data_IF_693563867321
#
_entry.id   IF_693563867321
#
_cell.length_a   1.000
_cell.length_b   1.000
_cell.length_c   1.000
_cell.angle_alpha   90.00
_cell.angle_beta   90.00
_cell.angle_gamma   90.00
#
_symmetry.space_group_name_H-M   'P 1'
#
loop_
_entity.id
_entity.type
_entity.pdbx_description
1 polymer ?
#
# COMPACT_ATOMS: atom_id res chain seq x y z
N UNK A 1 6.17 28.86 25.69
CA UNK A 1 5.97 27.71 24.22
C UNK A 1 4.85 27.11 23.99
N UNK A 2 4.44 27.40 22.65
CA UNK A 2 2.57 26.98 22.93
C UNK A 2 2.26 26.14 23.07
N UNK A 3 0.99 25.98 23.65
CA UNK A 3 0.34 24.74 24.11
C UNK A 3 -0.26 24.10 22.78
N UNK A 4 -0.18 23.06 22.35
CA UNK A 4 -0.42 22.82 21.17
C UNK A 4 -1.14 21.96 22.17
N UNK A 5 -2.97 22.60 21.97
CA UNK A 5 -4.19 22.02 22.45
C UNK A 5 -4.11 21.09 21.56
N UNK A 6 -4.30 19.92 21.91
CA UNK A 6 -4.96 18.30 21.76
C UNK A 6 -5.04 17.83 20.13
N UNK A 7 -4.57 18.03 18.95
CA UNK A 7 -4.36 17.36 17.81
C UNK A 7 -4.22 16.10 17.80
N UNK A 8 -4.90 15.02 17.73
CA UNK A 8 -4.62 13.96 17.99
C UNK A 8 -4.05 13.11 16.54
N UNK A 9 -3.02 13.00 16.25
CA UNK A 9 -2.36 12.09 14.97
C UNK A 9 -3.15 10.61 14.25
N UNK A 10 -3.38 10.53 13.50
CA UNK A 10 -3.76 9.40 13.10
C UNK A 10 -2.46 9.00 12.03
N UNK A 11 -1.32 7.98 12.05
CA UNK A 11 -0.66 7.20 11.13
C UNK A 11 -1.69 6.18 10.23
N UNK A 12 -1.98 6.29 8.95
CA UNK A 12 -2.69 5.42 8.67
C UNK A 12 -1.78 5.11 7.34
N UNK A 13 -1.70 3.64 7.21
CA UNK A 13 -1.03 2.91 6.06
C UNK A 13 -0.81 1.61 6.37
N UNK A 14 -0.44 0.99 4.84
CA UNK A 14 0.38 -0.72 5.25
C UNK A 14 1.18 -1.01 6.05
N UNK A 15 1.34 -2.03 6.45
CA UNK A 15 1.65 -2.63 7.53
C UNK A 15 3.45 -2.54 7.66
N UNK A 16 4.24 -2.46 7.79
CA UNK A 16 5.56 -2.14 8.10
C UNK A 16 6.49 -0.86 7.17
N UNK A 17 5.44 0.18 7.21
CA UNK A 17 5.69 1.60 6.66
C UNK A 17 6.75 2.48 7.90
N UNK A 18 6.77 2.02 8.75
CA UNK A 18 7.42 2.33 10.18
C UNK A 18 6.11 2.99 10.54
N UNK A 19 5.09 3.17 10.74
CA UNK A 19 4.37 3.71 11.67
C UNK A 19 4.91 4.37 13.47
N UNK A 20 4.68 2.80 14.13
CA UNK A 20 5.59 3.04 15.00
C UNK A 20 7.09 3.86 15.49
N UNK A 21 7.17 3.51 14.34
CA UNK A 21 9.22 4.29 14.52
C UNK A 21 9.14 6.25 14.37
N UNK A 22 7.78 6.45 13.68
CA UNK A 22 7.41 7.77 13.75
C UNK A 22 7.21 8.32 15.11
N UNK A 23 5.76 7.11 15.52
CA UNK A 23 5.63 7.65 16.72
C UNK A 23 6.70 8.21 17.88
N UNK A 24 7.97 6.61 17.81
CA UNK A 24 8.62 7.04 19.08
C UNK A 24 9.66 8.29 18.44
N UNK A 25 9.84 8.67 17.05
CA UNK A 25 10.47 9.51 16.66
C UNK A 25 9.97 10.98 16.65
N UNK A 26 9.13 11.03 17.35
CA UNK A 26 8.50 12.33 17.73
C UNK A 26 8.12 12.70 18.99
N UNK A 27 8.07 11.63 19.71
CA UNK A 27 8.44 11.41 21.51
C UNK A 27 10.17 11.91 21.79
N UNK A 28 11.18 11.43 20.77
CA UNK A 28 12.30 12.11 21.11
C UNK A 28 13.13 13.25 20.55
N UNK A 29 12.16 13.87 19.55
CA UNK A 29 12.21 14.93 19.01
C UNK A 29 11.60 16.19 20.25
N UNK A 30 10.37 15.44 20.57
CA UNK A 30 9.79 16.68 21.74
C UNK A 30 10.51 16.23 23.23
N UNK A 31 11.45 15.53 23.11
CA UNK A 31 12.19 15.33 25.08
C UNK A 31 10.93 14.59 25.56
N UNK A 32 10.38 13.78 25.57
CA UNK A 32 9.14 13.35 25.79
C UNK A 32 9.07 11.89 26.24
N UNK A 33 8.74 11.01 27.22
CA UNK A 33 8.50 10.13 27.24
C UNK A 33 7.47 8.98 26.17
N UNK A 34 8.20 7.99 26.01
CA UNK A 34 6.84 7.32 25.09
C UNK A 34 6.33 6.21 25.18
N UNK A 35 5.11 5.50 25.73
CA UNK A 35 4.57 4.68 25.71
C UNK A 35 3.85 4.36 24.58
N UNK A 36 3.77 3.02 24.51
CA UNK A 36 3.02 2.26 23.69
C UNK A 36 1.55 0.82 24.02
N UNK A 37 0.33 1.05 23.73
CA UNK A 37 -0.05 -0.26 23.70
C UNK A 37 -1.09 -0.37 22.28
N UNK A 38 -1.19 -1.64 22.23
CA UNK A 38 -2.20 -1.94 21.06
C UNK A 38 -3.37 -2.30 21.78
N UNK A 39 -4.85 -1.14 21.16
CA UNK A 39 -5.77 -1.35 21.20
C UNK A 39 -6.14 -2.40 20.82
N UNK A 40 -5.72 -3.06 19.27
CA UNK A 40 -6.17 -4.02 18.74
C UNK A 40 -7.03 -5.08 19.38
N UNK A 41 -7.69 -5.84 18.85
CA UNK A 41 -8.30 -7.11 19.45
C UNK A 41 -8.94 -6.67 21.23
N UNK A 42 -8.70 -5.96 21.75
CA UNK A 42 -9.52 -4.81 23.23
C UNK A 42 -11.10 -5.09 22.75
N UNK A 43 -11.72 -5.71 24.27
CA UNK A 43 -12.81 -5.78 24.28
C UNK A 43 -13.91 -5.30 25.37
N UNK A 44 -13.13 -5.03 26.28
CA UNK A 44 -13.52 -3.93 27.57
C UNK A 44 -13.15 -2.66 27.63
N UNK A 45 -13.99 -1.63 28.04
CA UNK A 45 -13.74 -0.84 28.32
C UNK A 45 -12.33 -1.10 29.63
N UNK A 46 -12.42 -2.03 30.50
CA UNK A 46 -11.47 -1.79 31.53
C UNK A 46 -10.41 -1.84 31.60
N UNK A 47 -9.89 -2.05 30.24
CA UNK A 47 -8.42 -1.67 30.08
C UNK A 47 -7.77 -0.77 29.56
N UNK A 48 -8.73 0.45 29.34
CA UNK A 48 -8.46 1.42 29.44
C UNK A 48 -8.39 2.79 30.34
N UNK A 49 -9.71 1.99 31.16
CA UNK A 49 -10.35 2.73 32.31
C UNK A 49 -9.89 2.21 33.96
N UNK A 50 -9.42 0.74 33.83
CA UNK A 50 -8.90 0.03 34.86
C UNK A 50 -10.21 -0.57 35.49
N UNK A 51 -10.27 -1.75 36.44
CA UNK A 51 -11.01 -2.05 36.95
C UNK A 51 -11.52 -1.33 38.96
N UNK A 52 -12.54 -1.71 38.77
CA UNK A 52 -13.14 -1.26 40.28
C UNK A 52 -12.43 -2.17 41.59
N UNK A 53 -11.68 -0.98 42.18
CA UNK A 53 -11.19 -2.07 43.31
C UNK A 53 -11.80 -2.61 43.92
N UNK A 54 -13.08 -3.41 43.85
CA UNK A 54 -14.02 -4.10 44.49
C UNK A 54 -13.73 -5.50 43.65
N UNK A 55 -13.26 -5.91 42.28
CA UNK A 55 -12.89 -6.94 41.80
C UNK A 55 -11.57 -7.61 41.97
N UNK A 56 -11.56 -8.62 42.45
CA UNK A 56 -10.49 -9.85 42.37
C UNK A 56 -9.59 -9.28 41.24
N UNK A 57 -8.31 -9.26 41.44
CA UNK A 57 -7.39 -8.70 40.80
C UNK A 57 -7.16 -7.63 39.92
N UNK A 58 -8.28 -6.52 40.40
CA UNK A 58 -8.21 -5.20 39.80
C UNK A 58 -6.96 -4.59 39.60
N UNK A 59 -7.43 -3.92 38.49
CA UNK A 59 -5.80 -3.13 37.97
C UNK A 59 -5.84 -2.33 37.30
N UNK A 60 -5.20 -0.71 37.90
CA UNK A 60 -5.74 0.56 37.10
C UNK A 60 -5.38 0.66 35.46
N UNK A 61 -6.49 1.32 34.51
CA UNK A 61 -5.97 0.83 33.46
C UNK A 61 -5.02 1.38 32.82
N UNK A 62 -4.73 0.90 31.36
CA UNK A 62 -3.62 1.41 30.89
C UNK A 62 -3.33 2.89 30.84
N UNK A 63 -3.85 3.67 30.83
CA UNK A 63 -3.31 5.10 30.41
C UNK A 63 -2.58 5.77 31.86
N UNK A 64 -3.34 5.05 32.98
CA UNK A 64 -2.86 5.13 34.37
C UNK A 64 -1.20 4.12 34.82
N UNK A 65 -1.28 3.39 33.51
CA UNK A 65 -0.07 2.26 33.76
C UNK A 65 1.06 3.46 33.17
N UNK A 66 1.00 4.25 32.21
CA UNK A 66 1.42 4.55 31.02
C UNK A 66 2.01 5.44 31.85
N UNK A 67 1.31 6.64 32.41
CA UNK A 67 1.59 7.84 33.53
C UNK A 67 2.66 7.33 34.39
N UNK A 68 2.14 6.48 35.26
CA UNK A 68 3.37 5.82 35.91
C UNK A 68 4.25 5.31 35.26
N UNK A 69 4.85 4.45 34.49
CA UNK A 69 6.01 4.83 34.10
C UNK A 69 6.49 5.43 33.31
N UNK A 70 5.77 6.57 32.74
CA UNK A 70 6.60 7.62 32.29
C UNK A 70 7.06 8.32 33.23
N UNK A 71 6.19 8.52 34.44
CA UNK A 71 6.82 9.27 35.79
C UNK A 71 6.69 10.87 35.42
N UNK A 72 5.59 11.53 34.18
CA UNK A 72 5.10 12.77 33.87
C UNK A 72 3.98 12.89 33.21
N UNK A 73 3.03 13.99 32.62
CA UNK A 73 1.92 13.88 32.96
C UNK A 73 1.97 14.32 31.35
N UNK A 74 2.95 14.29 30.86
CA UNK A 74 2.83 15.13 29.47
C UNK A 74 3.73 14.17 28.45
N UNK A 75 3.40 12.65 28.29
CA UNK A 75 4.08 11.79 27.17
C UNK A 75 3.60 11.96 26.27
N UNK A 76 4.05 11.15 24.92
CA UNK A 76 3.99 10.75 24.30
C UNK A 76 2.95 9.15 24.16
N UNK A 77 1.64 9.13 24.02
CA UNK A 77 0.81 7.43 24.50
C UNK A 77 0.75 7.24 22.98
N UNK A 78 1.15 6.32 22.40
CA UNK A 78 0.47 5.77 21.31
C UNK A 78 -0.07 4.26 21.15
N UNK A 79 -1.69 4.81 20.24
CA UNK A 79 -2.25 3.72 20.62
C UNK A 79 -2.24 2.87 19.12
N UNK A 80 -1.74 1.92 19.62
CA UNK A 80 -1.30 0.72 17.87
C UNK A 80 -2.71 0.05 17.86
N UNK A 81 -3.07 -0.09 16.24
CA UNK A 81 -4.38 -0.97 15.39
C UNK A 81 -5.41 -0.49 15.76
N UNK A 82 -5.98 0.84 15.99
CA UNK A 82 -6.76 0.88 16.64
C UNK A 82 -8.13 0.82 15.28
N UNK A 83 -7.83 0.48 13.95
CA UNK A 83 -8.09 -0.68 13.08
C UNK A 83 -8.80 -2.02 13.38
N UNK A 84 -8.82 -2.24 14.24
CA UNK A 84 -8.88 -3.56 14.72
C UNK A 84 -9.49 -3.83 16.18
N UNK A 85 -10.05 -2.89 16.40
CA UNK A 85 -11.13 -2.78 18.00
C UNK A 85 -12.10 -3.87 17.39
N UNK A 86 -12.08 -4.50 19.10
CA UNK A 86 -13.69 -5.48 18.51
C UNK A 86 -15.14 -4.57 19.20
N UNK A 87 -15.40 -4.81 18.30
CA UNK A 87 -17.14 -4.65 19.03
C UNK A 87 -17.81 -5.62 19.85
N UNK A 88 -17.91 -5.45 21.10
CA UNK A 88 -18.36 -6.22 22.12
C UNK A 88 -19.56 -5.84 23.07
N UNK A 89 -20.71 -6.70 23.03
CA UNK A 89 -21.31 -6.89 24.02
C UNK A 89 -21.83 -6.09 25.43
N UNK A 90 -20.37 -6.34 26.02
CA UNK A 90 -19.83 -6.00 27.53
C UNK A 90 -19.71 -4.63 27.54
N UNK A 91 -19.56 -4.02 26.58
CA UNK A 91 -18.71 -2.74 26.40
C UNK A 91 -18.15 -2.29 25.59
N UNK A 92 -18.10 -0.93 25.29
CA UNK A 92 -17.21 -0.47 23.60
C UNK A 92 -16.33 0.48 23.99
N UNK A 93 -15.04 -0.41 24.27
CA UNK A 93 -14.03 0.44 23.72
C UNK A 93 -13.63 1.50 23.25
N UNK A 94 -14.33 1.79 21.88
CA UNK A 94 -14.63 3.57 21.29
C UNK A 94 -14.67 3.99 22.08
N UNK A 95 -15.75 3.95 23.09
CA UNK A 95 -16.56 4.81 23.86
C UNK A 95 -15.81 5.39 25.15
N UNK A 96 -14.77 4.44 25.62
CA UNK A 96 -13.91 4.67 25.83
C UNK A 96 -12.32 5.62 25.76
N UNK A 97 -12.15 5.39 24.50
CA UNK A 97 -11.09 5.71 23.69
C UNK A 97 -11.37 7.62 23.42
N UNK A 98 -13.30 7.54 22.96
CA UNK A 98 -13.87 8.68 22.80
C UNK A 98 -13.68 10.06 24.34
N UNK A 99 -13.94 9.36 25.41
CA UNK A 99 -13.80 9.98 26.61
C UNK A 99 -12.39 10.48 27.05
N UNK A 100 -11.22 9.34 26.31
CA UNK A 100 -9.42 10.13 26.75
C UNK A 100 -9.24 10.76 25.47
N UNK A 101 -9.43 10.71 24.31
CA UNK A 101 -9.25 11.40 23.60
C UNK A 101 -9.67 12.93 23.01
N UNK A 102 -10.76 12.68 23.65
CA UNK A 102 -12.01 14.34 23.73
C UNK A 102 -11.35 15.51 24.54
N UNK A 103 -10.76 16.45 23.80
CA UNK A 103 -10.11 17.52 24.51
C UNK A 103 -11.02 18.01 26.25
N UNK A 104 -12.86 17.87 25.32
CA UNK A 104 -13.37 18.63 26.23
C UNK A 104 -13.09 18.02 27.50
N UNK A 105 -13.40 16.47 27.65
CA UNK A 105 -13.68 15.61 28.58
C UNK A 105 -12.24 15.15 29.15
N UNK A 106 -11.17 14.89 28.19
CA UNK A 106 -9.96 14.27 28.97
C UNK A 106 -9.17 15.11 30.05
N UNK A 107 -9.91 16.14 30.34
CA UNK A 107 -9.36 16.83 31.31
C UNK A 107 -10.02 16.54 32.90
N UNK A 108 -10.47 15.78 32.61
CA UNK A 108 -11.41 15.24 33.89
C UNK A 108 -11.71 13.47 33.89
N UNK A 109 -10.54 12.86 32.88
CA UNK A 109 -10.49 11.44 33.27
C UNK A 109 -10.82 10.33 34.32
N UNK A 110 -11.53 10.07 34.59
CA UNK A 110 -12.09 8.97 35.54
C UNK A 110 -11.56 7.58 35.63
N UNK A 111 -10.33 6.85 36.21
CA UNK A 111 -9.88 5.86 36.13
C UNK A 111 -10.59 5.59 37.06
N UNK A 112 -11.74 3.94 37.07
CA UNK A 112 -12.13 3.07 37.83
C UNK A 112 -11.69 2.74 38.87
N UNK A 113 -10.36 2.37 38.65
CA UNK A 113 -9.41 1.78 40.06
C UNK A 113 -8.70 2.67 40.88
N UNK A 114 -8.24 3.58 40.85
CA UNK A 114 -7.88 4.89 41.02
C UNK A 114 -8.96 5.39 41.71
N UNK A 115 -10.28 5.83 41.09
CA UNK A 115 -11.29 6.62 41.90
C UNK A 115 -11.21 8.35 41.74
N UNK A 116 -10.16 8.53 41.06
CA UNK A 116 -10.14 9.84 40.81
C UNK A 116 -10.05 10.19 39.57
N UNK A 117 -9.95 11.66 39.37
CA UNK A 117 -9.87 12.47 38.01
C UNK A 117 -8.79 12.64 37.92
N UNK A 118 -8.24 12.18 36.61
CA UNK A 118 -6.85 12.61 35.94
C UNK A 118 -6.65 13.23 35.02
N UNK A 119 -5.52 14.96 34.61
CA UNK A 119 -5.79 15.40 33.72
C UNK A 119 -4.72 14.85 32.22
N UNK A 120 -5.48 14.38 31.43
CA UNK A 120 -4.77 14.01 30.09
C UNK A 120 -4.59 14.89 29.10
N UNK A 121 -4.98 15.96 29.32
CA UNK A 121 -5.28 17.35 28.47
C UNK A 121 -3.53 17.56 27.75
N UNK A 122 -2.62 17.34 28.69
CA UNK A 122 -0.96 17.40 28.16
C UNK A 122 -0.32 16.27 27.22
N UNK A 123 -1.30 15.03 27.21
CA UNK A 123 -0.40 13.98 26.71
C UNK A 123 -0.73 14.24 25.46
N UNK A 124 0.47 13.97 24.56
CA UNK A 124 0.34 13.50 22.98
C UNK A 124 -0.18 12.27 22.22
N UNK A 125 -1.11 12.26 22.00
CA UNK A 125 -2.30 11.12 21.24
C UNK A 125 -1.63 10.48 20.28
N UNK A 126 -0.85 9.46 20.00
CA UNK A 126 -0.63 9.09 18.22
C UNK A 126 -1.23 8.08 18.26
N UNK A 127 -2.27 8.13 17.10
CA UNK A 127 -3.16 6.59 16.70
C UNK A 127 -2.29 6.37 15.35
N UNK A 128 -2.51 4.83 15.33
CA UNK A 128 -2.00 4.05 14.41
C UNK A 128 -3.07 2.83 13.65
N UNK A 129 -3.54 2.86 11.89
CA UNK A 129 -4.38 1.95 11.79
C UNK A 129 -3.63 1.79 10.24
N UNK A 130 -3.91 0.61 9.57
CA UNK A 130 -3.96 0.16 8.27
C UNK A 130 -4.82 0.53 7.22
N UNK A 131 -6.36 0.75 7.48
CA UNK A 131 -7.31 1.46 6.66
C UNK A 131 -7.86 2.00 7.59
N UNK A 132 -9.01 2.93 6.97
CA UNK A 132 -10.17 4.00 7.47
C UNK A 132 -11.22 3.43 7.99
N UNK A 133 -11.57 2.20 7.16
CA UNK A 133 -12.81 1.96 7.17
C UNK A 133 -13.18 0.83 8.00
N UNK A 134 -12.60 0.70 9.22
CA UNK A 134 -13.01 -0.05 10.28
C UNK A 134 -13.08 0.90 11.77
N UNK A 135 -12.78 2.22 10.86
CA UNK A 135 -12.49 3.23 12.39
C UNK A 135 -13.97 3.66 12.26
N UNK A 136 -14.40 3.68 14.04
CA UNK A 136 -15.64 4.25 14.10
C UNK A 136 -15.71 5.89 13.56
N UNK A 137 -16.67 6.56 13.14
CA UNK A 137 -16.81 7.84 12.38
C UNK A 137 -16.44 8.58 13.71
N UNK A 138 -16.83 8.79 14.82
CA UNK A 138 -16.81 9.80 16.30
C UNK A 138 -15.33 10.06 16.37
N UNK A 139 -14.67 8.90 16.32
CA UNK A 139 -13.36 9.12 16.54
C UNK A 139 -12.41 9.54 15.25
N UNK A 140 -12.84 9.15 13.56
CA UNK A 140 -12.07 9.83 13.09
C UNK A 140 -12.00 11.15 12.47
N UNK A 141 -13.04 11.57 13.10
CA UNK A 141 -13.46 13.32 12.68
C UNK A 141 -12.91 14.08 13.99
N UNK A 142 -12.38 13.41 14.64
CA UNK A 142 -11.68 14.03 15.82
C UNK A 142 -10.02 13.70 15.64
N UNK A 143 -9.70 13.18 14.43
CA UNK A 143 -8.23 12.73 14.10
C UNK A 143 -7.36 13.57 13.23
N UNK A 144 -6.57 14.08 12.85
CA UNK A 144 -5.66 14.51 12.15
C UNK A 144 -5.20 13.39 11.29
N UNK A 145 -5.52 13.27 9.58
CA UNK A 145 -5.35 12.18 9.39
C UNK A 145 -4.14 12.15 8.63
N UNK A 146 -2.43 11.11 8.96
CA UNK A 146 -1.62 11.43 8.07
C UNK A 146 -1.56 10.17 7.37
N UNK A 147 -1.62 9.91 5.77
CA UNK A 147 -1.37 8.55 5.14
C UNK A 147 0.25 8.72 4.57
N UNK A 148 0.77 7.32 5.21
CA UNK A 148 2.00 6.46 4.95
C UNK A 148 2.03 5.96 3.83
N UNK A 149 2.33 6.41 2.49
CA UNK A 149 2.34 5.54 1.69
C UNK A 149 3.69 4.00 1.81
N UNK A 150 3.26 3.13 0.56
CA UNK A 150 4.58 2.20 0.61
C UNK A 150 5.67 2.82 0.20
N UNK A 151 6.57 1.80 0.44
CA UNK A 151 8.44 2.16 0.01
C UNK A 151 8.62 1.98 -1.45
N UNK A 152 9.65 2.60 -2.46
CA UNK A 152 9.57 2.02 -3.57
C UNK A 152 11.41 1.31 -3.46
N UNK A 153 11.56 1.06 -4.58
CA UNK A 153 12.88 0.32 -4.08
C UNK A 153 13.98 0.99 -3.82
N UNK A 154 14.25 2.06 -3.97
CA UNK A 154 15.39 2.89 -3.64
C UNK A 154 15.31 3.40 -1.97
N UNK A 155 13.99 3.74 -1.95
CA UNK A 155 13.49 3.65 -0.74
C UNK A 155 13.76 2.96 0.25
N UNK A 156 13.64 1.99 -0.13
CA UNK A 156 13.94 0.41 0.89
C UNK A 156 15.36 0.08 0.85
N UNK A 157 15.83 0.25 -0.51
CA UNK A 157 17.51 0.17 -0.21
C UNK A 157 18.34 1.13 0.83
N UNK A 158 17.43 2.59 0.60
CA UNK A 158 18.10 3.62 1.86
C UNK A 158 17.82 3.03 3.25
N UNK A 159 16.59 2.59 3.43
CA UNK A 159 16.10 2.52 4.96
C UNK A 159 17.02 1.06 4.67
N UNK A 160 17.20 0.01 3.69
CA UNK A 160 18.09 -1.24 4.67
C UNK A 160 19.23 -0.62 5.22
N UNK A 161 19.86 -0.42 4.32
CA UNK A 161 21.34 0.14 4.65
C UNK A 161 21.55 1.06 5.90
N UNK A 162 20.66 2.21 6.32
CA UNK A 162 20.61 3.32 7.04
C UNK A 162 20.12 2.76 8.40
N UNK A 163 19.36 1.67 8.59
CA UNK A 163 18.35 1.10 9.54
C UNK A 163 18.39 -0.46 9.83
N UNK A 164 17.77 -0.81 8.92
CA UNK A 164 17.17 -2.08 9.26
C UNK A 164 18.76 -3.39 9.30
N UNK A 165 19.84 -2.78 8.34
CA UNK A 165 20.92 -3.61 8.31
C UNK A 165 21.91 -3.74 9.88
N UNK A 166 21.96 -2.01 9.94
CA UNK A 166 22.58 -2.15 11.61
C UNK A 166 21.86 -2.81 12.76
N UNK A 167 20.98 -2.39 12.56
CA UNK A 167 19.50 -2.65 13.65
C UNK A 167 20.09 -4.34 14.17
N UNK A 168 19.70 -5.46 12.76
CA UNK A 168 19.87 -6.69 12.57
C UNK A 168 21.39 -6.93 13.15
N UNK A 169 22.02 -6.51 12.50
CA UNK A 169 23.53 -6.64 13.07
C UNK A 169 24.00 -6.96 14.26
N UNK A 170 23.62 -5.90 15.47
CA UNK A 170 23.74 -5.36 16.45
C UNK A 170 22.76 -6.03 17.21
N UNK A 171 21.54 -6.94 16.74
CA UNK A 171 20.68 -7.57 17.63
C UNK A 171 21.37 -8.99 17.46
N UNK A 172 22.45 -9.39 16.59
CA UNK A 172 23.01 -10.63 16.61
C UNK A 172 24.39 -10.34 16.97
N UNK A 173 24.89 -9.46 17.26
CA UNK A 173 26.59 -9.05 18.15
C UNK A 173 27.31 -9.41 17.15
N UNK A 174 27.45 -9.27 16.00
CA UNK A 174 28.01 -9.17 14.91
C UNK A 174 28.57 -7.43 14.39
N UNK A 175 29.91 -7.20 14.39
CA UNK A 175 30.52 -5.96 13.82
C UNK A 175 30.30 -5.88 12.66
N UNK A 176 29.85 -4.59 12.03
CA UNK A 176 29.91 -4.24 10.61
C UNK A 176 30.97 -4.52 9.70
N UNK A 177 32.14 -4.54 10.35
CA UNK A 177 33.12 -5.13 9.56
C UNK A 177 33.85 -6.40 9.10
N UNK A 178 32.64 -7.40 10.06
CA UNK A 178 32.49 -8.93 9.79
C UNK A 178 31.65 -8.89 8.87
N UNK A 179 30.45 -8.67 8.89
CA UNK A 179 29.53 -9.17 7.78
C UNK A 179 29.25 -7.67 7.21
N UNK A 180 28.96 -7.82 5.66
CA UNK A 180 28.61 -6.79 4.90
C UNK A 180 27.35 -7.43 3.74
N UNK A 181 27.14 -6.65 3.12
CA UNK A 181 25.74 -7.02 2.33
C UNK A 181 26.29 -5.57 0.65
N UNK A 182 26.06 -5.75 -0.09
CA UNK A 182 26.37 -5.37 -0.88
C UNK A 182 24.81 -4.66 -1.92
N UNK A 183 24.99 -3.55 -2.17
CA UNK A 183 23.63 -2.69 -2.73
C UNK A 183 23.03 -3.71 -4.01
N UNK A 184 23.59 -4.63 -4.70
CA UNK A 184 23.22 -5.46 -5.72
C UNK A 184 22.68 -6.27 -4.93
N UNK A 185 22.73 -6.98 -3.66
CA UNK A 185 22.21 -7.92 -2.93
C UNK A 185 21.23 -7.67 -2.44
N UNK A 186 21.10 -6.19 -1.85
CA UNK A 186 19.77 -5.94 -1.19
C UNK A 186 18.77 -5.11 -2.57
N UNK A 187 19.34 -4.77 -3.41
CA UNK A 187 18.29 -4.76 -4.47
C UNK A 187 17.52 -6.14 -5.33
N UNK A 188 18.28 -7.37 -4.92
CA UNK A 188 17.78 -8.74 -5.27
C UNK A 188 16.77 -9.28 -4.13
N UNK A 189 17.20 -8.79 -3.04
CA UNK A 189 16.67 -9.05 -2.10
C UNK A 189 15.36 -8.34 -1.81
N UNK A 190 14.96 -6.86 -2.27
CA UNK A 190 13.73 -6.04 -2.16
C UNK A 190 12.86 -6.59 -3.44
N UNK A 191 13.67 -6.86 -4.84
CA UNK A 191 12.74 -7.61 -6.02
C UNK A 191 12.38 -8.74 -5.80
N UNK A 192 13.27 -9.80 -5.32
CA UNK A 192 13.02 -11.26 -5.23
C UNK A 192 12.33 -11.58 -4.14
N UNK A 193 12.15 -11.51 -2.89
CA UNK A 193 11.86 -12.08 -1.67
C UNK A 193 11.41 -11.41 -0.62
N UNK A 194 11.34 -10.17 -0.94
CA UNK A 194 10.45 -9.46 0.09
C UNK A 194 9.33 -8.00 -0.85
N UNK A 195 8.43 -8.77 -1.83
CA UNK A 195 7.63 -7.80 -2.39
C UNK A 195 6.51 -7.50 -1.49
N UNK A 196 6.86 -6.10 -1.28
CA UNK A 196 5.29 -5.71 -0.13
C UNK A 196 5.35 -4.42 -0.17
N UNK A 197 4.87 -3.53 0.36
CA UNK A 197 4.75 -2.04 0.28
C UNK A 197 5.54 -1.78 1.70
N UNK A 198 5.47 -2.10 2.64
CA UNK A 198 6.81 -1.83 3.49
C UNK A 198 7.80 -2.18 3.33
N UNK A 199 8.46 -2.36 5.47
CA UNK A 199 9.95 -3.34 5.25
C UNK A 199 9.71 -4.63 5.98
N UNK A 200 8.92 -4.80 6.05
CA UNK A 200 8.88 -5.95 7.82
C UNK A 200 8.96 -7.25 6.57
N UNK A 201 8.90 -8.21 6.07
CA UNK A 201 9.47 -8.89 5.17
C UNK A 201 11.02 -8.96 4.90
N UNK A 202 11.73 -7.20 4.07
CA UNK A 202 13.06 -7.25 4.12
C UNK A 202 13.65 -7.26 5.45
N UNK A 203 13.04 -6.95 6.58
CA UNK A 203 13.63 -6.88 7.49
C UNK A 203 13.74 -8.35 8.06
N UNK A 204 12.86 -9.09 7.75
CA UNK A 204 12.63 -10.51 8.00
C UNK A 204 13.93 -11.75 7.28
N UNK A 205 13.77 -11.10 5.99
CA UNK A 205 14.60 -12.00 5.01
C UNK A 205 16.47 -11.47 5.55
N UNK A 206 16.58 -10.41 5.53
CA UNK A 206 17.88 -9.54 6.08
C UNK A 206 18.36 -10.22 7.68
N UNK A 207 17.41 -10.77 8.30
CA UNK A 207 17.39 -11.26 9.80
C UNK A 207 17.93 -12.59 9.08
N UNK A 208 17.53 -13.09 8.55
CA UNK A 208 17.62 -14.39 8.10
C UNK A 208 19.01 -14.90 7.45
N UNK A 209 19.54 -13.86 6.88
CA UNK A 209 21.05 -13.90 6.46
C UNK A 209 21.54 -13.02 7.03
N UNK A 210 21.54 -12.71 8.22
CA UNK A 210 22.72 -12.56 9.40
C UNK A 210 22.60 -13.82 10.54
N UNK A 211 21.76 -14.59 10.61
CA UNK A 211 21.37 -15.79 11.33
C UNK A 211 22.31 -16.30 10.46
N UNK A 212 22.11 -16.82 9.23
CA UNK A 212 23.15 -18.09 8.31
C UNK A 212 24.42 -17.61 8.12
N UNK A 213 24.50 -16.38 8.35
CA UNK A 213 26.21 -15.92 8.40
C UNK A 213 26.83 -16.13 9.46
N UNK A 214 26.08 -16.12 10.94
CA UNK A 214 26.22 -16.41 12.40
C UNK A 214 26.86 -17.65 12.27
N UNK A 215 26.27 -18.50 11.79
CA UNK A 215 26.76 -20.21 11.70
C UNK A 215 27.85 -20.25 11.18
N UNK A 216 27.96 -19.38 10.23
CA UNK A 216 29.98 -19.46 9.41
C UNK A 216 30.29 -19.02 10.23
N UNK A 217 30.22 -17.86 10.79
CA UNK A 217 31.53 -17.33 11.92
C UNK A 217 31.65 -18.30 12.57
N UNK A 218 30.76 -18.92 13.23
CA UNK A 218 31.10 -19.59 14.40
C UNK A 218 32.13 -20.95 14.09
N UNK A 219 31.85 -21.19 13.10
CA UNK A 219 32.56 -22.32 12.38
C UNK A 219 34.32 -21.68 12.15
N UNK A 220 34.21 -20.54 11.48
CA UNK A 220 35.62 -19.68 11.20
C UNK A 220 35.43 -18.41 11.94
N UNK A 221 36.19 -18.24 13.03
CA UNK A 221 35.72 -17.17 13.64
C UNK A 221 36.56 -15.88 13.42
N UNK A 222 37.27 -15.52 12.50
CA UNK A 222 37.92 -14.83 11.59
C UNK A 222 37.64 -14.58 10.26
N UNK A 223 36.68 -15.43 9.93
CA UNK A 223 36.14 -15.41 8.30
C UNK A 223 35.26 -13.73 8.53
N UNK A 224 35.57 -12.81 7.34
CA UNK A 224 34.50 -11.93 6.70
C UNK A 224 33.87 -12.00 5.51
N UNK A 225 32.71 -12.13 5.58
CA UNK A 225 31.62 -12.43 4.90
C UNK A 225 30.95 -11.09 4.32
N UNK A 226 30.84 -11.19 3.51
CA UNK A 226 30.79 -10.48 1.64
C UNK A 226 29.24 -11.06 1.33
N UNK A 227 28.54 -10.93 1.37
CA UNK A 227 27.04 -11.13 0.60
C UNK A 227 26.83 -10.09 -0.39
N UNK A 228 27.21 -11.22 -1.43
CA UNK A 228 26.85 -11.14 -3.18
C UNK A 228 25.06 -11.20 -3.61
N UNK A 229 24.61 -10.90 -4.75
CA UNK A 229 23.34 -11.34 -5.35
C UNK A 229 23.20 -12.44 -5.80
N UNK A 230 24.09 -13.57 -5.79
CA UNK A 230 24.49 -14.88 -6.07
C UNK A 230 24.38 -15.42 -4.92
N UNK A 231 24.48 -15.05 -3.56
CA UNK A 231 24.65 -15.85 -2.53
C UNK A 231 23.41 -15.99 -1.61
N UNK A 232 22.30 -15.03 -2.20
CA UNK A 232 20.83 -14.86 -1.75
C UNK A 232 20.40 -16.31 -2.04
N UNK A 233 20.40 -16.99 -3.21
CA UNK A 233 19.83 -18.38 -3.72
C UNK A 233 20.04 -19.21 -2.55
N UNK A 234 21.50 -19.42 -1.97
CA UNK A 234 22.38 -20.30 -1.32
C UNK A 234 21.88 -20.22 0.53
N UNK A 235 21.83 -18.93 0.79
CA UNK A 235 21.19 -18.82 2.10
C UNK A 235 19.51 -18.56 1.97
N UNK A 236 18.49 -17.72 1.17
CA UNK A 236 17.07 -18.15 1.14
C UNK A 236 16.46 -19.08 0.34
N UNK A 237 16.82 -19.79 -0.40
CA UNK A 237 16.19 -20.36 -1.60
C UNK A 237 15.87 -19.61 -2.98
N UNK A 238 15.22 -20.52 -3.57
CA UNK A 238 15.02 -19.62 -5.18
C UNK A 238 14.26 -18.10 -4.73
N UNK A 239 14.37 -17.34 -5.58
CA UNK A 239 13.32 -16.14 -5.85
C UNK A 239 11.81 -16.26 -5.67
N UNK A 240 11.43 -15.62 -4.37
CA UNK A 240 9.86 -16.15 -4.01
C UNK A 240 9.15 -15.41 -5.60
N UNK A 241 9.41 -14.26 -5.68
CA UNK A 241 9.16 -13.10 -6.77
C UNK A 241 9.83 -13.60 -8.24
N UNK A 242 9.34 -13.41 -9.19
CA UNK A 242 9.69 -13.41 -10.68
C UNK A 242 9.42 -12.13 -11.17
N UNK A 243 10.36 -11.91 -11.94
CA UNK A 243 9.96 -10.50 -13.05
C UNK A 243 8.46 -10.95 -13.90
N UNK A 244 7.35 -10.28 -13.78
CA UNK A 244 6.28 -10.43 -14.73
C UNK A 244 6.77 -10.12 -15.73
N UNK A 245 6.71 -11.24 -16.82
CA UNK A 245 7.28 -10.81 -18.35
C UNK A 245 6.13 -9.81 -18.55
N UNK A 246 6.69 -9.02 -19.95
CA UNK A 246 5.72 -8.30 -20.19
C UNK A 246 5.70 -9.13 -21.62
N UNK A 247 4.23 -8.67 -21.64
CA UNK A 247 3.63 -9.41 -22.64
C UNK A 247 3.31 -8.23 -23.96
N UNK A 248 3.80 -8.56 -25.32
CA UNK A 248 3.31 -7.90 -26.08
C UNK A 248 2.72 -8.83 -27.16
N UNK A 249 1.97 -8.16 -28.11
CA UNK A 249 0.96 -8.78 -29.25
C UNK A 249 0.11 -7.82 -30.18
N UNK A 250 -0.85 -8.11 -30.66
CA UNK A 250 -2.22 -7.71 -31.14
C UNK A 250 -3.50 -8.19 -30.01
N UNK A 251 -3.44 -7.15 -29.70
CA UNK A 251 -5.15 -7.21 -28.47
C UNK A 251 -4.08 -7.00 -27.13
N UNK A 252 -3.14 -7.32 -26.85
CA UNK A 252 -2.20 -6.85 -25.33
C UNK A 252 -1.91 -6.09 -25.01
N UNK A 253 -2.45 -5.35 -24.13
CA UNK A 253 -2.16 -4.09 -23.52
C UNK A 253 -1.98 -3.49 -22.49
N UNK A 254 -0.63 -3.03 -21.78
CA UNK A 254 -0.30 -3.19 -20.63
C UNK A 254 -1.29 -2.67 -19.53
N UNK A 255 -1.92 -2.49 -18.34
CA UNK A 255 -3.01 -1.75 -17.23
C UNK A 255 -2.15 -1.16 -16.01
N UNK A 256 -2.55 -0.18 -15.33
CA UNK A 256 -2.39 -0.45 -14.29
C UNK A 256 -3.25 -0.40 -13.39
N UNK A 257 -3.33 -0.93 -12.24
CA UNK A 257 -3.56 -1.73 -10.89
C UNK A 257 -3.18 -1.49 -9.77
N UNK A 258 -4.37 -1.24 -8.58
CA UNK A 258 -3.95 -0.69 -7.15
C UNK A 258 -4.15 -1.81 -6.50
N UNK A 259 -3.58 -2.73 -5.72
CA UNK A 259 -3.75 -3.77 -5.00
C UNK A 259 -3.47 -3.17 -3.62
N UNK A 260 -4.33 -4.39 -2.38
CA UNK A 260 -3.13 -4.13 -1.28
C UNK A 260 -1.83 -4.36 -0.86
N UNK A 261 -1.23 -4.83 -1.61
CA UNK A 261 0.25 -4.93 -1.80
C UNK A 261 1.28 -3.69 -2.55
N UNK A 262 0.33 -2.67 -2.88
CA UNK A 262 0.26 -1.63 -3.77
C UNK A 262 0.20 -1.66 -5.56
N UNK A 263 0.71 -0.98 -5.94
CA UNK A 263 0.59 -1.32 -7.46
C UNK A 263 1.35 -2.27 -8.15
N UNK A 264 0.46 -2.58 -8.77
CA UNK A 264 0.74 -3.42 -10.14
C UNK A 264 0.26 -3.36 -11.39
N UNK A 265 1.25 -4.13 -12.37
CA UNK A 265 0.79 -4.11 -13.91
C UNK A 265 0.41 -5.03 -14.06
N UNK A 266 -1.27 -5.05 -15.28
CA UNK A 266 -1.74 -5.88 -15.99
C UNK A 266 -1.68 -6.56 -17.27
N UNK A 267 -1.31 -7.33 -17.72
CA UNK A 267 -1.21 -7.05 -19.09
C UNK A 267 -2.75 -7.44 -19.72
N UNK A 268 -3.69 -7.11 -20.57
CA UNK A 268 -4.76 -7.14 -20.97
C UNK A 268 -4.58 -8.18 -22.19
N UNK A 269 -5.13 -9.29 -22.23
CA UNK A 269 -5.17 -9.92 -23.08
C UNK A 269 -6.60 -10.15 -24.24
N UNK A 270 -6.47 -9.46 -25.60
CA UNK A 270 -7.97 -9.92 -26.21
C UNK A 270 -7.48 -10.69 -27.44
N UNK A 271 -8.57 -12.05 -27.92
CA UNK A 271 -8.46 -12.88 -29.30
C UNK A 271 -9.81 -12.75 -29.63
N UNK A 272 -9.86 -13.08 -30.88
CA UNK A 272 -10.69 -13.25 -31.68
C UNK A 272 -11.02 -15.09 -31.80
N UNK A 273 -12.19 -15.73 -31.10
CA UNK A 273 -11.72 -17.17 -31.02
C UNK A 273 -12.38 -17.87 -32.83
N UNK A 274 -13.63 -17.06 -32.86
CA UNK A 274 -14.18 -17.70 -34.48
C UNK A 274 -14.96 -16.30 -34.54
N UNK A 275 -15.35 -16.42 -36.32
CA UNK A 275 -16.25 -15.48 -36.63
C UNK A 275 -18.13 -16.05 -37.34
N UNK A 276 -18.50 -17.11 -36.18
CA UNK A 276 -19.55 -17.32 -36.55
C UNK A 276 -20.42 -16.56 -36.23
N UNK A 277 -20.82 -16.31 -35.10
CA UNK A 277 -21.52 -15.27 -34.09
C UNK A 277 -20.73 -14.13 -33.43
N UNK A 278 -21.26 -13.42 -32.93
CA UNK A 278 -21.31 -12.61 -32.12
C UNK A 278 -21.11 -12.79 -30.47
N UNK A 279 -20.34 -12.38 -30.07
CA UNK A 279 -20.18 -13.06 -28.88
C UNK A 279 -18.84 -12.51 -27.69
N UNK A 280 -19.05 -12.31 -26.76
CA UNK A 280 -18.25 -11.79 -25.45
C UNK A 280 -18.12 -12.41 -24.54
N UNK A 281 -16.60 -13.34 -24.49
CA UNK A 281 -16.26 -14.17 -23.04
C UNK A 281 -15.33 -12.87 -21.97
N UNK A 282 -15.48 -13.27 -20.94
CA UNK A 282 -14.68 -12.60 -19.95
C UNK A 282 -13.82 -13.80 -19.23
N UNK A 283 -12.59 -13.48 -18.52
CA UNK A 283 -11.87 -14.57 -17.60
C UNK A 283 -11.47 -13.77 -16.71
N UNK A 284 -11.18 -13.80 -15.62
CA UNK A 284 -9.65 -13.43 -15.13
C UNK A 284 -10.18 -13.31 -13.48
N UNK A 285 -11.52 -13.79 -13.13
CA UNK A 285 -11.79 -13.90 -11.52
C UNK A 285 -12.25 -12.06 -11.19
N UNK A 286 -12.98 -11.79 -11.92
CA UNK A 286 -13.35 -10.19 -12.15
C UNK A 286 -14.67 -10.01 -11.43
N UNK A 287 -14.52 -9.14 -10.65
CA UNK A 287 -15.50 -8.24 -10.15
C UNK A 287 -17.21 -7.82 -10.85
N UNK A 288 -18.00 -7.75 -10.22
CA UNK A 288 -19.26 -7.00 -10.90
C UNK A 288 -18.67 -5.72 -11.17
N UNK A 289 -18.21 -4.77 -10.64
CA UNK A 289 -18.04 -3.53 -11.65
C UNK A 289 -17.02 -3.65 -12.73
N UNK A 290 -15.76 -4.53 -12.57
CA UNK A 290 -14.91 -4.59 -13.79
C UNK A 290 -15.54 -5.27 -15.01
N UNK A 291 -16.70 -6.65 -14.59
CA UNK A 291 -17.34 -6.84 -15.54
C UNK A 291 -18.02 -5.68 -16.45
N UNK A 292 -18.92 -4.83 -16.09
CA UNK A 292 -19.28 -3.87 -15.96
C UNK A 292 -18.74 -2.61 -17.49
N UNK A 293 -17.56 -2.78 -16.80
CA UNK A 293 -16.51 -1.67 -17.62
C UNK A 293 -16.19 -2.49 -18.69
N UNK A 294 -15.76 -3.89 -18.89
CA UNK A 294 -15.68 -4.59 -19.61
C UNK A 294 -16.49 -4.41 -20.86
N UNK A 295 -17.84 -4.86 -20.72
CA UNK A 295 -18.97 -4.63 -21.39
C UNK A 295 -18.73 -3.09 -22.19
N UNK A 296 -18.79 -2.17 -21.35
CA UNK A 296 -18.58 -0.10 -21.57
C UNK A 296 -17.76 -0.23 -22.72
N UNK A 297 -16.65 -0.88 -22.63
CA UNK A 297 -15.32 -0.72 -23.24
C UNK A 297 -15.70 -1.63 -24.71
N UNK A 298 -16.46 -2.98 -25.11
CA UNK A 298 -16.61 -3.43 -25.69
C UNK A 298 -18.01 -2.63 -26.50
N UNK A 299 -19.07 -1.88 -26.18
CA UNK A 299 -19.92 -1.23 -26.41
C UNK A 299 -19.38 -0.23 -27.33
N UNK A 300 -18.50 0.93 -26.56
CA UNK A 300 -17.66 1.66 -26.69
C UNK A 300 -17.09 1.72 -28.13
N UNK A 301 -16.13 0.48 -28.09
CA UNK A 301 -15.59 0.13 -29.68
C UNK A 301 -15.53 -0.15 -30.67
N UNK A 302 -16.75 -1.12 -30.35
CA UNK A 302 -17.78 -1.44 -31.25
C UNK A 302 -18.40 -0.38 -31.94
N UNK A 303 -19.08 0.74 -31.58
CA UNK A 303 -19.60 1.66 -32.10
C UNK A 303 -18.84 2.51 -32.47
N UNK A 304 -17.79 3.10 -32.61
CA UNK A 304 -16.44 4.06 -32.65
C UNK A 304 -15.77 3.27 -33.88
N UNK A 305 -15.65 1.96 -34.48
CA UNK A 305 -14.43 1.30 -34.84
C UNK A 305 -13.85 1.99 -36.37
N UNK A 306 -14.84 2.57 -36.83
CA UNK A 306 -14.97 3.38 -38.33
C UNK A 306 -13.43 4.80 -38.00
N UNK A 307 -14.08 5.68 -36.55
CA UNK A 307 -13.58 7.03 -36.12
C UNK A 307 -11.80 6.12 -36.09
N UNK A 308 -11.68 4.97 -35.63
CA UNK A 308 -10.24 4.49 -34.93
C UNK A 308 -9.68 3.65 -36.42
N UNK A 309 -10.50 3.65 -37.01
CA UNK A 309 -9.50 2.88 -38.25
C UNK A 309 -9.86 1.02 -38.27
N UNK A 310 -10.45 0.62 -37.65
CA UNK A 310 -11.00 -0.27 -37.48
C UNK A 310 -12.00 -0.94 -38.67
N UNK A 311 -12.22 -2.29 -39.09
CA UNK A 311 -13.73 -2.70 -39.67
C UNK A 311 -14.93 -2.21 -39.18
N UNK A 312 -15.37 -1.74 -39.22
CA UNK A 312 -16.64 -1.78 -39.09
C UNK A 312 -17.78 -2.86 -38.75
N UNK A 313 -17.61 -4.00 -39.60
CA UNK A 313 -18.63 -5.07 -39.05
C UNK A 313 -17.76 -6.31 -38.25
N UNK A 314 -16.75 -5.21 -37.68
CA UNK A 314 -15.31 -6.93 -36.71
C UNK A 314 -16.29 -7.45 -36.12
N UNK A 315 -17.20 -7.00 -35.08
CA UNK A 315 -17.67 -7.52 -34.06
C UNK A 315 -18.98 -7.68 -34.31
N UNK A 316 -19.67 -7.66 -35.50
CA UNK A 316 -21.29 -8.36 -35.89
C UNK A 316 -20.90 -10.01 -36.16
N UNK A 317 -19.57 -10.21 -35.84
CA UNK A 317 -19.89 -11.83 -36.63
C UNK A 317 -18.27 -12.32 -35.42
N UNK A 318 -17.61 -12.00 -34.83
CA UNK A 318 -16.92 -12.14 -34.02
C UNK A 318 -16.48 -12.78 -32.56
N UNK A 319 -17.07 -13.61 -32.21
CA UNK A 319 -16.53 -14.30 -30.51
C UNK A 319 -15.05 -13.85 -30.18
N UNK A 320 -15.09 -12.77 -29.10
CA UNK A 320 -14.24 -12.04 -28.56
C UNK A 320 -13.80 -12.57 -27.19
N UNK A 321 -12.49 -12.96 -26.69
CA UNK A 321 -12.28 -13.38 -25.21
C UNK A 321 -11.57 -12.29 -24.92
N UNK A 322 -11.89 -11.84 -23.92
CA UNK A 322 -11.16 -10.55 -22.94
C UNK A 322 -10.42 -11.44 -21.69
N UNK A 323 -9.49 -11.30 -21.21
CA UNK A 323 -8.43 -12.36 -20.58
C UNK A 323 -7.84 -11.32 -19.47
N UNK A 324 -7.84 -10.96 -18.36
CA UNK A 324 -7.57 -10.38 -17.60
C UNK A 324 -6.48 -11.19 -16.50
N UNK A 325 -4.91 -11.72 -16.71
CA UNK A 325 -4.85 -12.51 -15.87
C UNK A 325 -4.81 -12.65 -14.09
N UNK A 326 -4.64 -13.43 -14.03
CA UNK A 326 -5.32 -13.27 -12.10
C UNK A 326 -3.94 -12.74 -11.47
N UNK A 327 -4.70 -11.97 -10.73
CA UNK A 327 -3.38 -11.55 -9.41
C UNK A 327 -4.00 -12.19 -8.24
N UNK A 328 -3.24 -12.62 -7.15
CA UNK A 328 -3.71 -13.05 -5.88
C UNK A 328 -4.66 -12.22 -5.41
N UNK A 329 -5.02 -11.45 -5.83
CA UNK A 329 -6.19 -10.53 -4.94
C UNK A 329 -7.21 -10.65 -6.31
N UNK A 330 -8.84 -10.14 -5.55
CA UNK A 330 -9.86 -10.38 -6.16
C UNK A 330 -9.79 -8.62 -7.02
N UNK A 331 -10.36 -8.20 -8.40
CA UNK A 331 -10.18 -7.11 -9.11
C UNK A 331 -11.15 -6.73 -9.42
N UNK A 332 -11.94 -5.79 -8.66
CA UNK A 332 -12.93 -5.07 -8.87
C UNK A 332 -12.93 -3.38 -9.03
N UNK A 333 -12.93 -2.97 -9.73
CA UNK A 333 -12.82 -1.14 -10.10
C UNK A 333 -12.63 -0.94 -11.92
N UNK A 334 -13.16 0.30 -12.06
CA UNK A 334 -13.28 0.21 -13.36
C UNK A 334 -12.56 0.78 -14.05
N UNK A 335 -11.13 0.91 -13.08
CA UNK A 335 -10.24 1.95 -13.84
C UNK A 335 -9.09 1.13 -15.47
N UNK A 336 -9.79 0.31 -14.98
CA UNK A 336 -9.06 -0.49 -16.23
C UNK A 336 -9.74 -1.08 -17.49
N UNK A 337 -11.17 0.24 -17.84
CA UNK A 337 -11.77 0.77 -19.15
C UNK A 337 -11.31 1.06 -20.09
N UNK A 338 -10.01 1.98 -20.55
CA UNK A 338 -9.40 2.43 -21.40
C UNK A 338 -8.57 1.18 -22.13
N UNK A 339 -7.97 0.62 -20.83
CA UNK A 339 -7.02 -0.48 -21.38
C UNK A 339 -7.67 -1.69 -21.74
N UNK A 340 -9.02 -1.84 -21.46
CA UNK A 340 -9.65 -2.89 -22.53
C UNK A 340 -9.92 -2.46 -23.39
N UNK A 341 -10.43 -1.11 -23.57
CA UNK A 341 -11.00 -0.57 -25.27
C UNK A 341 -9.94 -0.65 -25.61
N UNK A 342 -8.58 -0.32 -25.52
CA UNK A 342 -7.32 -0.01 -26.90
C UNK A 342 -7.06 -2.00 -27.29
N UNK A 343 -7.16 -2.57 -26.13
CA UNK A 343 -6.99 -4.19 -26.33
C UNK A 343 -7.62 -4.62 -27.32
N UNK A 344 -9.11 -4.52 -27.06
CA UNK A 344 -9.82 -4.34 -28.32
C UNK A 344 -9.73 -3.37 -29.92
N UNK A 345 -9.59 -2.41 -29.71
CA UNK A 345 -9.09 -2.04 -30.67
C UNK A 345 -7.83 -1.78 -31.33
N UNK A 346 -7.05 -2.67 -30.82
CA UNK A 346 -5.95 -3.40 -31.26
C UNK A 346 -6.04 -4.66 -32.06
N UNK A 347 -7.14 -5.78 -31.48
CA UNK A 347 -7.56 -6.50 -32.13
C UNK A 347 -8.32 -6.40 -33.36
N UNK A 348 -9.16 -5.65 -33.09
CA UNK A 348 -10.36 -5.17 -34.63
C UNK A 348 -9.37 -4.24 -35.79
N UNK A 349 -8.05 -3.59 -35.23
CA UNK A 349 -7.53 -3.10 -36.49
C UNK A 349 -6.44 -4.31 -36.72
N UNK A 350 -6.21 -5.15 -36.08
CA UNK A 350 -5.36 -6.33 -36.63
C UNK A 350 -3.53 -5.33 -36.90
N UNK A 351 -3.40 -4.42 -35.54
CA UNK A 351 -2.61 -3.24 -35.29
C UNK A 351 -2.22 -4.12 -33.93
N UNK A 352 -0.04 -3.91 -33.71
CA UNK A 352 -0.14 -4.29 -32.35
C UNK A 352 0.06 -2.68 -31.92
N UNK A 353 -0.17 -2.57 -30.32
CA UNK A 353 0.10 -0.97 -29.88
C UNK A 353 1.22 -0.61 -29.68
N UNK A 354 1.65 0.52 -29.67
CA UNK A 354 2.59 0.88 -29.24
C UNK A 354 3.32 0.62 -28.01
N UNK A 355 4.84 -0.19 -28.00
CA UNK A 355 5.48 -0.94 -26.87
C UNK A 355 5.83 -0.24 -25.57
N UNK A 356 5.90 -0.60 -24.70
CA UNK A 356 6.16 0.43 -23.53
C UNK A 356 5.64 1.45 -22.88
N UNK A 357 4.47 1.36 -23.20
CA UNK A 357 3.43 2.78 -22.57
C UNK A 357 2.22 1.27 -22.10
N UNK A 358 1.94 2.01 -20.85
CA UNK A 358 1.20 1.60 -19.79
C UNK A 358 -0.17 2.90 -19.29
N UNK A 359 -1.44 1.94 -19.07
CA UNK A 359 -2.33 2.97 -18.51
C UNK A 359 -3.73 2.70 -17.83
N UNK A 360 -3.72 3.60 -17.34
CA UNK A 360 -5.19 3.64 -16.41
C UNK A 360 -6.29 4.50 -16.84
N UNK A 361 -7.29 4.53 -16.71
CA UNK A 361 -9.16 5.17 -16.78
C UNK A 361 -9.74 4.41 -16.83
N UNK A 362 -10.78 4.99 -15.84
CA UNK A 362 -11.94 4.75 -16.34
C UNK A 362 -12.50 5.22 -17.90
N UNK A 363 -13.76 4.50 -18.37
CA UNK A 363 -13.88 5.03 -19.92
C UNK A 363 -15.65 4.59 -19.51
N UNK A 364 -16.31 5.51 -20.33
CA UNK A 364 -17.68 6.18 -20.20
C UNK A 364 -18.32 5.28 -21.88
N UNK A 365 -19.54 5.28 -21.86
CA UNK A 365 -20.28 5.00 -23.09
C UNK A 365 -19.85 6.47 -24.12
N UNK A 366 -19.86 7.27 -23.59
CA UNK A 366 -19.86 8.45 -24.59
C UNK A 366 -18.03 8.74 -24.86
N UNK A 367 -17.09 8.02 -24.55
CA UNK A 367 -15.97 7.70 -24.54
C UNK A 367 -15.30 9.07 -23.62
N UNK A 368 -15.26 9.47 -22.52
CA UNK A 368 -14.93 10.43 -21.33
C UNK A 368 -13.71 9.52 -20.66
N UNK A 369 -12.71 9.97 -20.27
CA UNK A 369 -11.71 9.45 -19.55
C UNK A 369 -12.03 10.02 -18.08
N UNK A 370 -12.62 9.27 -17.46
CA UNK A 370 -12.74 9.78 -15.52
C UNK A 370 -11.56 9.44 -14.99
N UNK A 371 -11.78 10.30 -13.70
CA UNK A 371 -10.57 10.07 -12.42
C UNK A 371 -10.21 8.38 -12.07
N UNK A 372 -9.47 8.26 -11.65
CA UNK A 372 -8.80 6.69 -11.13
C UNK A 372 -7.78 7.52 -9.79
N UNK A 373 -8.27 7.05 -8.42
CA UNK A 373 -7.44 6.68 -7.17
C UNK A 373 -6.32 5.44 -7.92
N UNK A 374 -5.51 6.04 -6.69
CA UNK A 374 -3.78 5.26 -6.15
C UNK A 374 -2.69 5.81 -7.27
N UNK A 375 -2.56 7.05 -7.97
CA UNK A 375 -1.96 7.33 -9.12
C UNK A 375 -0.34 7.42 -8.24
N UNK A 376 -0.16 7.61 -7.02
CA UNK A 376 1.20 7.43 -6.89
C UNK A 376 1.67 5.77 -7.14
N UNK A 377 0.71 4.73 -6.43
CA UNK A 377 1.14 3.54 -6.35
C UNK A 377 1.31 2.84 -8.00
N UNK A 378 0.18 3.43 -8.61
CA UNK A 378 0.33 2.96 -10.80
C UNK A 378 1.39 3.08 -11.50
N UNK A 379 2.15 4.55 -10.48
CA UNK A 379 3.23 5.11 -11.48
C UNK A 379 4.93 4.60 -10.62
N UNK A 380 4.24 4.13 -9.40
CA UNK A 380 5.29 2.99 -9.02
C UNK A 380 5.40 2.01 -9.76
N UNK A 381 4.46 1.42 -9.97
CA UNK A 381 4.55 -0.15 -10.63
C UNK A 381 4.89 -0.14 -11.70
N UNK A 382 5.03 1.14 -12.60
CA UNK A 382 5.32 1.28 -14.23
C UNK A 382 6.59 1.34 -13.97
N UNK A 383 6.86 2.04 -13.14
CA UNK A 383 8.65 2.19 -13.17
C UNK A 383 9.19 0.70 -12.68
N UNK A 384 9.06 0.27 -12.16
CA UNK A 384 9.34 -0.84 -11.65
C UNK A 384 9.48 -1.87 -12.63
N UNK A 385 8.48 -1.85 -14.01
CA UNK A 385 8.85 -2.80 -14.52
C UNK A 385 9.01 -2.06 -15.80
N UNK A 386 10.00 -0.96 -15.61
CA UNK A 386 11.23 0.13 -16.83
C UNK A 386 9.85 0.15 -17.95
N UNK A 387 8.49 0.96 -17.93
CA UNK A 387 7.75 1.35 -18.82
C UNK A 387 7.94 2.87 -18.22
N UNK A 388 8.52 3.42 -19.33
CA UNK A 388 8.33 4.73 -18.98
C UNK A 388 7.10 5.75 -19.88
N UNK A 389 6.59 5.27 -20.78
CA UNK A 389 5.53 6.26 -21.19
C UNK A 389 4.19 5.85 -20.42
N UNK A 390 3.66 6.64 -20.09
CA UNK A 390 2.12 6.24 -19.02
C UNK A 390 1.11 7.24 -20.12
N UNK A 391 -0.19 6.48 -19.69
CA UNK A 391 -1.39 7.19 -20.51
C UNK A 391 -2.21 7.28 -19.10
N UNK A 392 -2.97 8.60 -18.35
CA UNK A 392 -3.37 8.93 -17.18
C UNK A 392 -4.55 9.88 -17.53
N UNK A 393 -5.85 9.91 -16.89
CA UNK A 393 -7.24 10.56 -16.63
C UNK A 393 -6.76 12.04 -16.69
N UNK A 394 -7.17 13.05 -17.59
CA UNK A 394 -6.33 14.25 -17.27
C UNK A 394 -6.91 14.94 -16.18
N UNK A 395 -7.86 14.32 -15.51
CA UNK A 395 -8.41 14.92 -14.28
C UNK A 395 -7.34 14.68 -12.86
N UNK A 396 -6.63 13.50 -13.23
CA UNK A 396 -5.50 13.43 -11.97
C UNK A 396 -4.18 13.93 -12.40
N UNK A 397 -4.29 14.86 -13.13
CA UNK A 397 -2.95 15.95 -13.72
C UNK A 397 -2.26 16.32 -12.26
N UNK A 398 -3.22 16.97 -11.47
CA UNK A 398 -2.87 17.72 -10.13
C UNK A 398 -2.04 16.62 -9.00
N UNK A 399 -3.04 15.55 -9.30
CA UNK A 399 -2.30 14.44 -8.19
C UNK A 399 -1.15 13.67 -8.99
N UNK A 400 -0.80 13.68 -10.31
CA UNK A 400 0.28 13.64 -10.80
C UNK A 400 1.79 14.91 -10.48
N UNK A 401 1.16 15.80 -10.30
CA UNK A 401 2.07 17.05 -10.32
C UNK A 401 2.99 16.69 -8.60
N UNK A 402 1.87 16.29 -8.36
CA UNK A 402 1.76 17.03 -6.39
C UNK A 402 3.25 14.94 -6.07
N UNK A 403 2.96 14.44 -6.84
CA UNK A 403 4.17 13.04 -6.84
C UNK A 403 5.63 13.82 -7.05
N UNK A 404 6.66 13.14 -5.84
CA UNK A 404 7.95 13.57 -5.77
C UNK A 404 8.62 13.48 -7.47
N UNK A 405 9.26 14.57 -7.47
CA UNK A 405 10.56 14.75 -9.00
C UNK A 405 11.20 13.90 -9.14
N UNK A 406 11.67 12.76 -8.33
CA UNK A 406 12.26 11.51 -8.41
C UNK A 406 11.55 10.33 -8.99
N UNK A 407 10.13 10.43 -8.56
CA UNK A 407 8.90 9.64 -9.15
C UNK A 407 8.65 9.77 -10.97
N UNK A 408 9.10 11.14 -10.94
CA UNK A 408 8.35 11.78 -12.20
C UNK A 408 9.50 11.74 -13.23
N UNK A 409 10.73 11.51 -12.83
CA UNK A 409 11.63 11.42 -13.96
C UNK A 409 11.72 10.42 -14.51
N UNK A 410 12.19 10.43 -15.97
CA UNK A 410 12.47 9.89 -16.62
C UNK A 410 10.92 9.09 -17.51
N UNK A 411 10.26 9.69 -16.70
CA UNK A 411 8.38 9.29 -17.53
C UNK A 411 7.73 10.20 -18.70
N UNK A 412 7.24 9.97 -19.48
CA UNK A 412 6.62 10.35 -20.07
C UNK A 412 4.92 10.25 -19.95
N UNK A 413 4.57 11.39 -19.47
CA UNK A 413 2.82 11.13 -19.25
C UNK A 413 2.13 11.87 -20.60
N UNK A 414 1.29 11.14 -20.84
CA UNK A 414 -0.22 11.76 -21.59
C UNK A 414 -0.89 11.79 -20.92
N UNK A 415 -1.32 12.41 -20.68
CA UNK A 415 -2.81 12.86 -20.18
C UNK A 415 -4.00 13.24 -21.02
N UNK A 416 -5.24 12.01 -20.87
CA UNK A 416 -6.24 12.29 -21.98
C UNK A 416 -7.77 12.14 -21.15
N UNK A 417 -8.23 13.18 -21.89
CA UNK A 417 -9.79 14.00 -21.60
C UNK A 417 -10.57 12.51 -22.09
N UNK A 418 -10.54 12.26 -23.22
CA UNK A 418 -11.24 11.00 -23.91
C UNK A 418 -10.55 9.90 -24.60
N UNK A 419 -11.14 9.28 -25.24
CA UNK A 419 -10.56 8.02 -25.57
C UNK A 419 -9.83 8.18 -26.68
N UNK A 420 -9.97 9.31 -27.85
CA UNK A 420 -9.42 9.28 -29.22
C UNK A 420 -8.19 9.74 -28.37
N UNK A 421 -7.74 10.12 -27.25
CA UNK A 421 -6.37 10.83 -27.47
C UNK A 421 -5.75 9.92 -27.09
N UNK A 422 -6.18 8.28 -26.04
CA UNK A 422 -5.54 7.17 -25.78
C UNK A 422 -5.02 6.66 -27.05
N UNK A 423 -6.32 6.47 -28.10
CA UNK A 423 -6.22 5.84 -29.21
C UNK A 423 -4.83 6.35 -30.15
N UNK A 424 -4.87 7.86 -30.24
CA UNK A 424 -3.66 8.64 -31.16
C UNK A 424 -2.38 8.27 -30.40
N UNK A 425 -2.04 8.22 -28.73
CA UNK A 425 -0.70 7.34 -28.78
C UNK A 425 -0.22 6.28 -28.56
N UNK A 426 -1.40 5.06 -29.12
CA UNK A 426 -1.05 3.89 -29.45
C UNK A 426 -0.92 3.57 -30.73
N UNK A 427 -1.55 4.31 -31.63
CA UNK A 427 -1.98 3.87 -33.03
C UNK A 427 -1.26 4.64 -33.96
N UNK A 428 -1.25 5.93 -33.82
CA UNK A 428 -0.37 7.25 -34.29
C UNK A 428 1.35 7.41 -34.12
#
# INVERSE_FOLDING_TARGET
KGEIAGSIVLLVGPPGVGKTSIGKSIAESLGRPFYRFSVGGMRDEAEIKGHRRTYIGAMPGKLVQALKEAEVMNPVIMLDEIDKMGSSYQGDPASALLETLDPEQNVEFLDHYLDLRLDLSKVLFVCTANTLDSIPGPLLDRMEVIRLSGYITEEKLAIAKRHLWPKQLEKAGVPKTRLSISDAALRALIEGYAREAGVRQLEKQLGKLVRKSVVKLLDDPEAKIRIGAKDLEGALGMPVFRNERVLDGIGVITGLAWTSMGGATLPIEATRIHTLNRGFKLTGQLGEVMKESAEIAYSYVSSHLKQFGGDPTFFDQAFVHLHVPEGATPKDGPSAGITMASALLSLARNQAPKKGVAMTGELTLTGQVLPIGGVREKVIAARRQKIHELILPEANRGSYEELPDYLKEGLTVHFAKRYSDVAKVLFD
#
